data_IF_751338639011
#
_entry.id   IF_751338639011
#
_cell.length_a   1.000
_cell.length_b   1.000
_cell.length_c   1.000
_cell.angle_alpha   90.00
_cell.angle_beta   90.00
_cell.angle_gamma   90.00
#
_symmetry.space_group_name_H-M   'P 1'
#
loop_
_entity.id
_entity.type
_entity.pdbx_description
1 polymer ?
#
# COMPACT_ATOMS: atom_id res chain seq x y z
N UNK A 1 16.64 6.93 12.30
CA UNK A 1 15.22 7.17 12.34
C UNK A 1 14.77 8.52 11.22
N UNK A 2 14.18 8.39 10.54
CA UNK A 2 13.21 9.24 9.88
C UNK A 2 11.63 9.69 10.17
N UNK A 3 11.42 11.03 10.69
CA UNK A 3 10.31 11.26 10.74
C UNK A 3 9.50 11.68 9.52
N UNK A 4 8.27 11.36 9.21
CA UNK A 4 7.62 12.18 7.74
C UNK A 4 6.35 12.46 8.54
N UNK A 5 6.03 14.08 8.40
CA UNK A 5 4.82 14.70 9.21
C UNK A 5 4.10 15.05 7.60
N UNK A 6 2.85 14.61 7.71
CA UNK A 6 2.15 14.88 6.40
C UNK A 6 0.62 15.62 6.89
N UNK A 7 0.12 16.93 6.19
CA UNK A 7 -0.85 17.49 6.99
C UNK A 7 -1.40 17.96 5.65
N UNK A 8 -3.05 17.93 5.28
CA UNK A 8 -4.01 18.11 4.69
C UNK A 8 -4.44 19.16 5.49
N UNK A 9 -4.99 20.40 4.67
CA UNK A 9 -5.82 21.04 5.32
C UNK A 9 -6.94 21.34 3.63
N UNK A 10 -8.10 21.28 4.76
CA UNK A 10 -9.61 21.51 3.65
C UNK A 10 -9.84 22.84 3.83
N UNK A 11 -9.81 23.74 2.98
CA UNK A 11 -10.33 25.16 2.56
C UNK A 11 -12.17 24.99 2.81
N UNK A 12 -12.11 26.02 3.54
CA UNK A 12 -14.02 26.29 4.08
C UNK A 12 -14.60 26.72 2.88
N UNK A 13 -15.03 26.85 2.04
CA UNK A 13 -15.54 27.65 0.91
C UNK A 13 -15.96 26.82 -0.37
N UNK A 14 -15.76 25.64 -0.54
CA UNK A 14 -15.95 24.70 -2.09
C UNK A 14 -17.54 23.96 -1.39
N UNK A 15 -18.18 24.46 -2.16
CA UNK A 15 -19.32 23.98 -2.70
C UNK A 15 -18.81 21.63 -2.86
N UNK A 16 -19.41 21.66 -2.10
CA UNK A 16 -19.40 20.18 -1.91
C UNK A 16 -18.34 19.64 -2.36
N UNK A 17 -17.12 19.16 -1.95
CA UNK A 17 -15.97 18.57 -2.23
C UNK A 17 -16.21 17.37 -2.13
N UNK A 18 -15.41 16.53 -3.82
CA UNK A 18 -15.49 15.00 -3.22
C UNK A 18 -14.50 14.17 -2.21
N UNK A 19 -15.11 13.33 -1.78
CA UNK A 19 -14.26 12.47 -1.06
C UNK A 19 -12.74 12.21 -1.30
N UNK A 20 -12.04 12.40 -0.59
CA UNK A 20 -10.67 12.53 -1.02
C UNK A 20 -10.36 10.93 -1.17
N UNK A 21 -10.22 9.94 -1.63
CA UNK A 21 -10.37 8.45 -1.80
C UNK A 21 -8.74 7.59 -0.99
N UNK A 22 -7.77 8.76 -1.03
CA UNK A 22 -6.43 8.16 -0.32
C UNK A 22 -5.51 9.54 -0.40
N UNK A 23 -5.06 9.60 0.74
CA UNK A 23 -3.94 10.50 1.28
C UNK A 23 -2.78 9.84 1.69
N UNK A 24 -1.32 9.77 1.34
CA UNK A 24 -0.04 8.99 1.76
C UNK A 24 1.17 9.32 1.44
N UNK A 25 1.86 8.63 1.45
CA UNK A 25 2.88 8.52 0.08
C UNK A 25 3.35 7.27 -0.29
N UNK A 26 4.18 8.01 -1.53
CA UNK A 26 4.72 6.84 -2.34
C UNK A 26 6.41 6.83 -2.22
N UNK A 27 7.24 5.69 -2.37
CA UNK A 27 8.29 5.90 -2.73
C UNK A 27 8.58 4.84 -3.52
N UNK A 28 9.97 4.75 -4.40
CA UNK A 28 10.33 4.06 -5.31
C UNK A 28 11.83 3.58 -4.04
N UNK A 29 11.65 1.96 -4.27
CA UNK A 29 13.20 1.05 -3.35
C UNK A 29 13.80 0.85 -4.65
N UNK A 30 15.49 0.37 -4.44
CA UNK A 30 16.30 -0.18 -5.26
C UNK A 30 15.35 -1.81 -5.38
N UNK A 31 15.70 -2.27 -6.80
CA UNK A 31 15.15 -3.64 -7.49
C UNK A 31 15.30 -4.91 -6.56
N UNK A 32 16.08 -4.75 -5.70
CA UNK A 32 16.45 -5.65 -4.56
C UNK A 32 16.49 -5.80 -3.62
N UNK A 33 15.46 -4.87 -2.99
CA UNK A 33 14.18 -5.17 -2.03
C UNK A 33 12.86 -5.58 -2.40
N UNK A 34 13.06 -7.18 -2.16
CA UNK A 34 11.73 -8.08 -2.31
C UNK A 34 11.47 -8.69 -1.37
N UNK A 35 11.69 -8.40 -0.13
CA UNK A 35 10.67 -8.85 1.22
C UNK A 35 10.20 -8.01 1.75
N UNK A 36 8.94 -8.50 1.62
CA UNK A 36 7.84 -7.38 2.80
C UNK A 36 7.47 -8.32 3.88
N UNK A 37 7.75 -7.76 5.44
CA UNK A 37 7.26 -8.52 6.32
C UNK A 37 6.35 -7.79 7.59
N UNK A 38 5.07 -7.64 7.72
CA UNK A 38 4.17 -6.95 7.99
C UNK A 38 3.06 -7.73 8.97
N UNK A 39 2.82 -6.64 10.19
CA UNK A 39 1.75 -7.07 10.83
C UNK A 39 -0.21 -6.10 10.31
N UNK A 40 -0.86 -6.85 10.03
CA UNK A 40 -1.68 -6.30 9.53
C UNK A 40 -2.98 -7.40 8.81
N UNK A 41 -3.90 -6.85 8.14
CA UNK A 41 -4.97 -7.87 7.56
C UNK A 41 -4.46 -8.72 6.08
N UNK A 42 -4.42 -9.48 6.12
CA UNK A 42 -3.55 -10.67 5.15
C UNK A 42 -4.08 -12.26 5.07
N UNK A 43 -3.17 -13.05 4.16
CA UNK A 43 -2.34 -12.63 3.60
C UNK A 43 -2.73 -12.06 2.33
N UNK A 44 -3.91 -12.13 1.57
CA UNK A 44 -4.35 -11.80 0.07
C UNK A 44 -4.43 -10.54 0.48
N UNK A 45 -4.51 -9.54 -1.02
CA UNK A 45 -4.79 -8.38 -0.95
C UNK A 45 -6.43 -8.10 -0.06
N UNK A 46 -6.62 -6.76 0.30
CA UNK A 46 -8.13 -6.48 1.10
C UNK A 46 -7.76 -4.67 1.23
N UNK A 47 -9.13 -4.03 1.01
CA UNK A 47 -8.98 -3.02 0.98
C UNK A 47 -10.09 -2.75 2.01
N UNK A 48 -10.90 -1.25 2.12
CA UNK A 48 -11.62 -1.13 3.33
C UNK A 48 -13.05 -1.46 2.83
N UNK A 49 -13.15 -2.14 1.89
CA UNK A 49 -15.10 -2.05 1.47
C UNK A 49 -14.61 -3.64 1.21
N UNK A 50 -13.62 -4.34 1.34
CA UNK A 50 -13.25 -6.08 0.69
C UNK A 50 -12.36 -6.20 1.66
N UNK A 51 -12.60 -6.61 3.06
CA UNK A 51 -11.57 -7.44 4.01
C UNK A 51 -12.02 -8.66 4.77
N UNK A 52 -13.50 -8.89 4.35
CA UNK A 52 -13.85 -9.79 5.20
C UNK A 52 -13.43 -11.28 4.95
N UNK A 53 -12.70 -11.60 4.02
CA UNK A 53 -12.02 -12.81 3.91
C UNK A 53 -10.54 -13.16 4.69
N UNK A 54 -10.04 -11.43 5.27
CA UNK A 54 -8.53 -11.42 5.68
C UNK A 54 -8.57 -11.46 7.54
N UNK A 55 -7.31 -12.01 7.44
CA UNK A 55 -6.97 -11.61 9.12
C UNK A 55 -6.09 -11.11 9.43
N UNK A 56 -6.07 -10.36 11.17
CA UNK A 56 -5.35 -9.40 11.62
C UNK A 56 -3.90 -11.02 11.25
N UNK A 57 -2.24 -10.63 11.47
CA UNK A 57 -1.55 -11.47 11.23
C UNK A 57 -0.39 -10.76 11.30
N UNK A 58 0.83 -11.64 11.37
CA UNK A 58 1.72 -11.18 10.92
C UNK A 58 2.61 -12.59 9.81
N UNK A 59 2.69 -11.82 8.67
CA UNK A 59 3.38 -12.53 7.57
C UNK A 59 4.44 -11.44 6.72
N UNK A 60 4.73 -12.77 5.82
CA UNK A 60 5.96 -12.42 5.41
C UNK A 60 5.81 -13.13 3.81
N UNK A 61 6.13 -12.08 2.70
CA UNK A 61 5.63 -12.44 1.55
C UNK A 61 6.80 -11.45 0.63
N UNK A 62 6.60 -12.02 -0.57
CA UNK A 62 7.38 -11.34 -1.49
C UNK A 62 7.00 -10.22 -2.19
N UNK A 63 7.80 -9.54 -2.87
CA UNK A 63 6.79 -7.97 -3.65
C UNK A 63 6.34 -8.45 -4.40
N UNK A 64 6.93 -9.37 -5.17
CA UNK A 64 6.18 -10.28 -6.23
C UNK A 64 4.30 -10.83 -6.01
N UNK A 65 4.50 -11.84 -5.22
CA UNK A 65 2.97 -12.27 -4.90
C UNK A 65 1.96 -11.27 -4.65
N UNK A 66 2.75 -9.87 -4.17
CA UNK A 66 1.45 -9.00 -4.36
C UNK A 66 0.86 -8.16 -5.35
N UNK A 67 1.03 -9.16 -6.56
CA UNK A 67 0.44 -8.46 -7.86
C UNK A 67 -0.85 -9.28 -7.59
N UNK A 68 -2.18 -8.76 -7.77
CA UNK A 68 -3.20 -10.13 -8.04
C UNK A 68 -4.22 -9.32 -9.75
N UNK A 69 -4.27 -10.34 -10.36
CA UNK A 69 -4.21 -10.46 -12.05
C UNK A 69 -5.53 -9.90 -12.27
N UNK A 70 -5.80 -8.42 -11.97
CA UNK A 70 -7.23 -8.23 -12.63
C UNK A 70 -7.33 -7.81 -14.14
N UNK A 71 -8.67 -8.37 -15.14
CA UNK A 71 -8.52 -7.57 -16.51
C UNK A 71 -8.59 -6.57 -16.61
N UNK A 72 -8.66 -5.74 -15.68
CA UNK A 72 -8.67 -4.31 -15.79
C UNK A 72 -8.15 -3.58 -14.49
N UNK A 73 -6.55 -3.64 -14.22
CA UNK A 73 -6.37 -3.46 -13.12
C UNK A 73 -5.98 -1.93 -13.49
N UNK A 74 -6.30 -1.01 -11.81
CA UNK A 74 -6.22 0.22 -11.76
C UNK A 74 -5.37 0.22 -10.69
N UNK A 75 -5.37 -0.46 -9.52
CA UNK A 75 -4.49 -0.64 -8.13
C UNK A 75 -4.99 -2.46 -8.05
N UNK A 76 -3.95 -2.65 -7.27
CA UNK A 76 -3.39 -3.91 -6.72
C UNK A 76 -2.42 -4.10 -5.73
N UNK A 77 -2.96 -5.28 -4.96
CA UNK A 77 -2.16 -5.41 -3.65
C UNK A 77 -1.87 -4.81 -2.48
N UNK A 78 -3.17 -4.28 -2.44
CA UNK A 78 -3.20 -3.24 -1.16
C UNK A 78 -3.66 -4.44 0.37
N UNK A 79 -3.19 -3.53 1.38
CA UNK A 79 -3.44 -4.28 2.86
C UNK A 79 -3.49 -3.01 3.61
N UNK A 80 -4.61 -3.30 4.28
CA UNK A 80 -5.37 -3.04 4.98
C UNK A 80 -4.79 -3.22 6.76
N UNK A 81 -5.45 -2.27 7.81
CA UNK A 81 -5.17 -2.42 9.18
C UNK A 81 -3.91 -2.39 9.15
N UNK A 82 -2.37 -2.32 8.63
CA UNK A 82 -1.24 -2.35 8.77
C UNK A 82 -1.13 -1.33 10.12
N UNK A 83 0.18 -2.25 11.35
CA UNK A 83 0.24 -1.81 12.28
C UNK A 83 1.70 -1.40 12.03
N UNK A 84 2.43 -2.15 11.71
CA UNK A 84 3.82 -1.91 11.02
C UNK A 84 4.06 -2.65 9.92
N UNK A 85 5.11 -2.63 8.87
CA UNK A 85 5.73 -3.52 7.96
C UNK A 85 6.94 -2.75 7.54
N UNK A 86 7.81 -3.70 7.08
CA UNK A 86 9.14 -3.43 6.99
C UNK A 86 9.53 -3.75 5.08
N UNK A 87 10.20 -3.45 4.33
CA UNK A 87 10.55 -4.05 3.21
C UNK A 87 12.35 -4.18 3.22
N UNK A 88 12.96 -5.47 2.84
CA UNK A 88 14.22 -5.77 3.17
C UNK A 88 14.68 -6.87 1.24
N UNK A 89 16.13 -6.16 1.35
CA UNK A 89 16.60 -6.99 0.55
C UNK A 89 17.58 -8.17 1.38
N UNK A 90 18.05 -9.23 0.68
CA UNK A 90 18.61 -10.28 0.86
C UNK A 90 19.59 -10.66 2.24
N UNK A 91 20.12 -9.05 2.11
CA UNK A 91 21.21 -9.10 3.63
C UNK A 91 20.84 -8.53 4.65
N UNK A 92 19.15 -7.96 4.43
CA UNK A 92 18.51 -7.83 5.41
C UNK A 92 18.40 -6.13 5.72
N UNK A 93 19.18 -5.74 4.81
CA UNK A 93 19.23 -4.24 4.90
C UNK A 93 17.32 -4.12 4.22
N UNK A 94 17.01 -2.76 5.19
CA UNK A 94 15.51 -2.24 4.87
C UNK A 94 15.42 -1.41 5.58
N UNK A 95 14.06 -1.04 5.28
CA UNK A 95 13.09 0.09 5.66
C UNK A 95 11.79 -0.56 6.67
N UNK A 96 11.59 -0.07 8.27
CA UNK A 96 10.86 -0.37 8.76
C UNK A 96 9.70 1.01 9.09
N UNK A 97 8.52 0.88 9.02
CA UNK A 97 7.46 1.88 8.74
C UNK A 97 6.50 1.77 9.48
N UNK A 98 6.06 2.58 10.24
CA UNK A 98 5.17 3.14 11.94
C UNK A 98 4.57 4.00 11.43
N UNK A 99 3.03 4.04 12.31
CA UNK A 99 2.65 4.99 12.40
C UNK A 99 1.82 5.14 13.83
N UNK A 100 1.33 6.28 14.28
CA UNK A 100 0.41 6.01 15.14
C UNK A 100 -1.05 5.63 15.50
N UNK A 101 -1.33 5.69 13.84
CA UNK A 101 -2.85 4.68 13.56
C UNK A 101 -1.89 3.90 12.61
N UNK A 102 -3.36 3.00 12.23
CA UNK A 102 -3.23 1.64 11.47
C UNK A 102 -3.13 2.58 9.69
N UNK A 103 -2.05 1.95 9.01
CA UNK A 103 -1.71 2.19 7.83
C UNK A 103 -2.21 1.69 6.79
N UNK A 104 -3.10 2.11 5.45
CA UNK A 104 -2.40 0.89 4.27
C UNK A 104 -1.17 0.95 3.77
N UNK A 105 -0.95 -0.25 3.08
CA UNK A 105 0.47 0.06 2.21
C UNK A 105 -0.16 -0.96 0.99
N UNK A 106 1.15 -0.76 -0.08
CA UNK A 106 1.01 -1.35 -1.40
C UNK A 106 2.57 -1.26 -1.73
N UNK A 107 3.18 -2.49 -2.25
CA UNK A 107 4.25 -2.88 -2.40
C UNK A 107 4.33 -3.74 -3.66
N UNK A 108 4.65 -2.98 -4.73
CA UNK A 108 4.77 -3.06 -6.16
C UNK A 108 6.01 -3.43 -6.94
N UNK A 109 5.95 -4.77 -8.08
CA UNK A 109 7.14 -3.98 -8.91
C UNK A 109 6.69 -2.69 -10.27
N UNK A 110 5.50 -2.59 -10.21
CA UNK A 110 5.17 -1.62 -11.17
C UNK A 110 4.21 -0.24 -10.50
N UNK A 111 4.58 0.97 -11.40
CA UNK A 111 3.58 1.98 -11.50
C UNK A 111 2.46 1.70 -11.49
N UNK A 112 1.40 2.38 -10.50
CA UNK A 112 -0.07 2.68 -10.82
C UNK A 112 -0.07 3.25 -12.32
N UNK A 113 0.57 3.77 -13.41
CA UNK A 113 0.30 3.97 -14.27
C UNK A 113 0.52 3.12 -15.41
N UNK A 114 1.46 1.77 -14.98
CA UNK A 114 1.48 0.44 -15.16
C UNK A 114 0.18 -0.23 -15.86
N UNK A 115 -0.55 -0.28 -14.41
CA UNK A 115 -1.39 -1.10 -14.59
C UNK A 115 -3.08 -0.04 -15.39
N UNK A 116 -2.89 0.58 -14.84
CA UNK A 116 -3.89 1.54 -16.04
C UNK A 116 -3.95 1.07 -17.69
N UNK A 117 -4.62 0.42 -17.91
CA UNK A 117 -4.51 0.16 -19.72
C UNK A 117 -4.97 1.18 -20.48
N UNK A 118 -5.70 2.25 -19.68
CA UNK A 118 -5.99 3.79 -20.57
C UNK A 118 -7.75 3.49 -20.36
N UNK A 119 -8.33 4.17 -21.53
CA UNK A 119 -9.24 4.48 -22.08
C UNK A 119 -9.74 3.12 -22.99
N UNK A 120 -10.36 2.40 -23.16
CA UNK A 120 -11.04 1.86 -24.10
C UNK A 120 -11.42 1.97 -25.22
N UNK A 121 -10.48 1.91 -26.32
CA UNK A 121 -10.37 1.99 -27.95
C UNK A 121 -12.00 1.49 -28.22
#
# INVERSE_FOLDING_TARGET
QLVVEQQLTVNKGAKAKPVLPRFGMTMVMPQDYQTIHYYGRGPIENYVDRHTSTFLGEYTQSVAEQFSPYIRPQETGNKTDIRWWSISNAASDGLTFTAPEPLEMTALNYLTSDLDGGPVK
#
